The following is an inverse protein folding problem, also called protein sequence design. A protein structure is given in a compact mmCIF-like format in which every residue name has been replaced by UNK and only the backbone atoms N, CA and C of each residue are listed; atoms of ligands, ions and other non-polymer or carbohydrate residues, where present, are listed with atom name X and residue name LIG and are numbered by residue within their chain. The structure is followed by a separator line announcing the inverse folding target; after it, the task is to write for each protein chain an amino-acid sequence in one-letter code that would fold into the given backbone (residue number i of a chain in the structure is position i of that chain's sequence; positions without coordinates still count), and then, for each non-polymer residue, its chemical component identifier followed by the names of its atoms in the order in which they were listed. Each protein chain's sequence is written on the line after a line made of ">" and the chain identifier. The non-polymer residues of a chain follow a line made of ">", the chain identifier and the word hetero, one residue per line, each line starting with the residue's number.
data_IF_334510689802
#
_entry.id   IF_334510689802
#
_cell.length_a   1.000
_cell.length_b   1.000
_cell.length_c   1.000
_cell.angle_alpha   90.00
_cell.angle_beta   90.00
_cell.angle_gamma   90.00
#
_symmetry.space_group_name_H-M   'P 1'
#
loop_
_entity.id
_entity.type
_entity.pdbx_description
1 polymer ?
#
# COMPACT_ATOMS: atom_id res chain seq x y z
N UNK A 1 29.37 14.42 -41.85
CA UNK A 1 28.42 14.97 -42.91
C UNK A 1 27.65 14.25 -41.50
N UNK A 2 26.63 15.08 -41.59
CA UNK A 2 25.45 15.26 -41.98
C UNK A 2 24.14 14.73 -40.67
N UNK A 3 23.72 15.31 -39.56
CA UNK A 3 22.20 15.50 -39.87
C UNK A 3 21.17 14.52 -40.44
N UNK A 4 20.35 14.63 -39.72
CA UNK A 4 19.26 15.21 -39.44
C UNK A 4 18.37 13.68 -38.56
N UNK A 5 17.48 14.10 -37.51
CA UNK A 5 16.07 14.68 -37.05
C UNK A 5 14.97 13.74 -37.69
N UNK A 6 14.07 13.44 -36.91
CA UNK A 6 12.24 14.14 -36.92
C UNK A 6 11.61 12.92 -36.05
N UNK A 7 11.38 13.27 -35.28
CA UNK A 7 9.68 13.05 -34.67
C UNK A 7 9.07 13.81 -35.27
N UNK A 8 7.29 14.36 -35.12
CA UNK A 8 6.35 13.35 -34.35
C UNK A 8 4.61 13.43 -35.59
N UNK A 9 3.87 12.70 -34.98
CA UNK A 9 2.56 13.00 -35.39
C UNK A 9 1.88 13.22 -34.63
N UNK A 10 1.19 13.63 -33.73
CA UNK A 10 -0.16 13.28 -33.53
C UNK A 10 -1.41 13.55 -34.01
N UNK A 11 -2.49 13.18 -33.87
CA UNK A 11 -4.20 12.82 -34.09
C UNK A 11 -4.82 12.10 -33.52
N UNK A 12 -5.88 12.45 -32.90
CA UNK A 12 -6.77 13.54 -33.06
C UNK A 12 -7.85 13.22 -32.12
N UNK A 13 -7.99 14.60 -31.03
CA UNK A 13 -9.58 14.25 -30.07
C UNK A 13 -10.58 13.80 -31.07
N UNK A 14 -11.75 13.21 -30.89
CA UNK A 14 -12.96 13.71 -31.30
C UNK A 14 -14.02 13.21 -30.20
N UNK A 15 -14.88 14.55 -30.54
CA UNK A 15 -15.70 15.13 -29.34
C UNK A 15 -16.94 14.99 -29.75
N UNK A 16 -17.88 15.37 -28.66
CA UNK A 16 -19.41 15.30 -28.86
C UNK A 16 -20.28 15.00 -29.75
N UNK A 17 -21.29 14.24 -29.40
CA UNK A 17 -22.74 14.74 -29.37
C UNK A 17 -24.06 14.07 -30.01
N UNK A 18 -25.29 14.56 -29.58
CA UNK A 18 -26.47 13.63 -29.76
C UNK A 18 -27.40 13.41 -30.86
N UNK A 19 -28.28 12.93 -31.50
CA UNK A 19 -29.22 13.12 -32.31
C UNK A 19 -30.19 12.00 -32.49
N UNK A 20 -31.44 12.37 -31.51
CA UNK A 20 -32.65 12.01 -31.59
C UNK A 20 -33.01 12.20 -32.55
N UNK A 21 -33.66 10.75 -33.24
CA UNK A 21 -34.43 10.28 -33.83
C UNK A 21 -36.02 9.73 -33.78
N UNK A 22 -37.05 10.33 -33.75
CA UNK A 22 -38.29 9.47 -33.91
C UNK A 22 -38.71 9.50 -35.19
N UNK A 23 -39.87 8.07 -35.12
CA UNK A 23 -40.29 7.63 -35.76
C UNK A 23 -41.37 6.38 -35.72
N UNK A 24 -42.32 6.14 -35.04
CA UNK A 24 -43.92 6.61 -34.71
C UNK A 24 -44.56 4.92 -35.83
N UNK A 25 -45.35 4.68 -35.37
CA UNK A 25 -46.51 3.96 -35.90
C UNK A 25 -46.53 2.69 -36.25
N UNK A 26 -46.88 1.29 -35.75
CA UNK A 26 -47.74 0.96 -36.07
C UNK A 26 -48.51 -0.42 -34.84
N UNK A 27 -49.82 0.05 -34.56
CA UNK A 27 -50.51 -1.01 -33.35
C UNK A 27 -51.45 -1.38 -34.65
N UNK A 28 -52.01 -2.75 -34.11
CA UNK A 28 -53.34 -3.02 -33.94
C UNK A 28 -54.39 -3.50 -32.56
N UNK A 29 -54.65 -3.28 -32.25
CA UNK A 29 -56.11 -3.51 -31.31
C UNK A 29 -56.22 -4.86 -30.97
N UNK A 30 -56.46 -5.72 -30.29
CA UNK A 30 -57.37 -6.47 -29.25
C UNK A 30 -57.41 -6.30 -28.03
N UNK A 31 -58.12 -5.73 -27.13
CA UNK A 31 -58.27 -5.88 -25.78
C UNK A 31 -59.58 -7.14 -25.69
N UNK A 32 -60.15 -8.13 -24.65
CA UNK A 32 -59.31 -7.25 -23.12
C UNK A 32 -59.05 -9.46 -22.29
N UNK A 33 -58.46 -8.93 -21.78
CA UNK A 33 -58.74 -10.11 -20.64
C UNK A 33 -57.66 -9.96 -19.03
N UNK A 34 -58.96 -9.75 -18.33
CA UNK A 34 -58.52 -9.40 -16.35
C UNK A 34 -57.69 -10.77 -16.28
N UNK A 35 -56.20 -10.57 -15.84
CA UNK A 35 -55.74 -11.56 -15.21
C UNK A 35 -55.30 -11.01 -14.03
N UNK A 36 -56.56 -11.22 -12.96
CA UNK A 36 -56.21 -10.94 -10.94
C UNK A 36 -54.25 -10.61 -10.52
N UNK A 37 -54.63 -9.28 -10.62
CA UNK A 37 -53.14 -9.28 -9.68
C UNK A 37 -52.91 -10.39 -8.25
N UNK A 38 -51.49 -10.59 -8.46
CA UNK A 38 -50.92 -11.23 -7.21
C UNK A 38 -49.70 -11.03 -7.54
N UNK A 39 -49.24 -9.58 -7.15
CA UNK A 39 -47.89 -8.80 -6.63
C UNK A 39 -48.26 -9.57 -5.01
N UNK A 40 -47.96 -10.70 -4.07
CA UNK A 40 -47.60 -11.01 -2.99
C UNK A 40 -46.22 -10.26 -2.40
N UNK A 41 -46.10 -8.99 -2.18
CA UNK A 41 -45.25 -8.35 -1.59
C UNK A 41 -45.29 -8.67 -0.52
N UNK A 42 -44.46 -9.50 0.86
CA UNK A 42 -44.68 -9.46 1.92
C UNK A 42 -44.99 -8.27 2.67
N UNK A 43 -45.43 -7.57 3.60
CA UNK A 43 -45.27 -6.38 4.25
C UNK A 43 -44.16 -5.70 5.07
N UNK A 44 -43.39 -4.71 4.49
CA UNK A 44 -41.86 -4.27 5.29
C UNK A 44 -42.28 -4.10 6.75
N UNK A 45 -41.41 -5.08 7.11
CA UNK A 45 -40.76 -5.15 8.50
C UNK A 45 -40.26 -3.85 9.01
N UNK A 46 -40.64 -3.41 10.15
CA UNK A 46 -39.83 -2.04 10.71
C UNK A 46 -38.47 -3.18 11.08
N UNK A 47 -37.79 -2.33 10.68
CA UNK A 47 -36.31 -2.19 11.08
C UNK A 47 -35.53 -1.87 12.45
N UNK A 48 -35.12 -2.67 13.21
CA UNK A 48 -35.13 -2.02 14.71
C UNK A 48 -34.37 -0.81 14.76
N UNK A 49 -34.51 -0.05 15.61
CA UNK A 49 -33.48 1.19 15.71
C UNK A 49 -31.96 0.68 16.11
N UNK A 50 -31.03 1.46 14.78
CA UNK A 50 -29.96 0.61 14.77
C UNK A 50 -28.90 2.04 16.03
N UNK A 51 -28.90 2.28 16.99
CA UNK A 51 -28.02 3.43 17.40
C UNK A 51 -27.00 3.19 17.23
N UNK A 52 -26.19 4.55 16.94
CA UNK A 52 -24.99 4.27 16.42
C UNK A 52 -23.84 4.14 17.59
N UNK A 53 -22.96 3.21 17.11
CA UNK A 53 -21.83 2.83 18.07
C UNK A 53 -21.16 3.77 18.32
N UNK A 54 -21.12 4.36 19.59
CA UNK A 54 -19.83 5.34 20.21
C UNK A 54 -18.44 4.59 20.14
N UNK A 55 -17.80 4.87 19.11
CA UNK A 55 -16.22 3.93 19.21
C UNK A 55 -15.74 5.38 20.59
N UNK A 56 -15.26 4.73 21.61
CA UNK A 56 -14.72 5.09 22.98
C UNK A 56 -13.19 5.89 22.06
N UNK A 57 -13.33 7.60 21.84
CA UNK A 57 -12.12 8.37 21.57
C UNK A 57 -11.23 8.46 22.28
N UNK A 58 -10.85 7.24 23.19
CA UNK A 58 -10.08 7.27 24.66
C UNK A 58 -8.33 7.26 23.91
N UNK A 59 -7.88 6.65 23.08
CA UNK A 59 -6.74 6.34 23.19
C UNK A 59 -4.96 7.88 22.50
N UNK A 60 -6.11 8.81 21.98
CA UNK A 60 -5.38 9.63 21.03
C UNK A 60 -4.22 10.70 21.91
N UNK A 61 -4.93 10.95 23.72
CA UNK A 61 -4.47 11.89 24.79
C UNK A 61 -3.03 11.15 25.00
N UNK A 62 -2.92 9.47 25.09
CA UNK A 62 -1.59 8.99 24.92
C UNK A 62 -0.93 8.85 24.70
N UNK A 63 -1.23 9.03 23.39
CA UNK A 63 0.29 8.98 21.57
C UNK A 63 0.38 10.58 21.70
N UNK A 64 -0.08 10.99 22.31
CA UNK A 64 0.22 12.83 21.79
C UNK A 64 1.13 12.75 23.18
N UNK A 65 0.80 12.74 24.50
CA UNK A 65 2.36 12.89 25.60
C UNK A 65 3.19 11.96 25.38
N UNK A 66 3.30 10.91 24.85
CA UNK A 66 4.50 10.20 24.49
C UNK A 66 5.44 10.75 23.31
N UNK A 67 4.28 11.58 22.48
CA UNK A 67 5.36 12.30 21.15
C UNK A 67 6.08 13.35 21.64
N UNK A 68 5.05 14.03 22.45
CA UNK A 68 5.54 15.46 23.29
C UNK A 68 7.27 14.94 24.32
N UNK A 69 7.18 13.41 24.90
CA UNK A 69 8.21 13.40 25.88
C UNK A 69 9.56 12.71 24.98
N UNK A 70 9.00 12.13 24.00
CA UNK A 70 10.30 11.91 23.08
C UNK A 70 11.08 13.52 22.25
N UNK A 71 10.24 14.44 21.72
CA UNK A 71 10.85 15.93 21.04
C UNK A 71 11.80 16.16 22.52
N UNK A 72 11.18 16.49 23.69
CA UNK A 72 12.25 17.02 24.83
C UNK A 72 12.78 16.29 24.73
N UNK A 73 13.25 15.08 24.70
CA UNK A 73 14.42 14.39 25.15
C UNK A 73 15.22 14.32 23.73
N UNK A 74 15.15 14.37 22.91
CA UNK A 74 15.95 14.69 21.16
C UNK A 74 16.57 16.17 21.31
N UNK A 75 15.69 17.04 21.77
CA UNK A 75 16.36 18.12 21.92
C UNK A 75 17.64 18.23 22.98
N UNK A 76 16.90 17.69 24.34
CA UNK A 76 18.62 17.82 25.15
C UNK A 76 19.59 16.89 24.29
N UNK A 77 19.49 15.97 23.88
CA UNK A 77 20.50 15.34 23.04
C UNK A 77 21.40 15.70 22.37
N UNK A 78 20.93 17.14 21.39
CA UNK A 78 21.27 17.42 20.48
C UNK A 78 22.22 18.49 21.15
N UNK A 79 22.08 19.00 22.29
CA UNK A 79 22.36 20.59 22.72
C UNK A 79 23.84 19.62 23.30
N UNK A 80 23.87 18.49 23.71
CA UNK A 80 25.07 17.61 24.51
C UNK A 80 25.76 16.99 23.43
N UNK A 81 25.34 16.94 22.04
CA UNK A 81 26.26 16.67 21.17
C UNK A 81 27.05 18.05 20.59
N UNK A 82 26.51 18.99 20.60
CA UNK A 82 26.73 20.25 20.41
C UNK A 82 27.94 20.83 21.40
N UNK A 83 28.02 20.65 22.51
CA UNK A 83 28.79 20.92 22.94
C UNK A 83 29.98 19.99 23.31
N UNK A 84 29.79 18.80 23.03
CA UNK A 84 31.13 17.99 22.79
C UNK A 84 31.81 18.01 21.39
N UNK A 85 31.25 19.03 20.52
CA UNK A 85 32.06 19.16 19.45
C UNK A 85 32.74 19.84 19.08
N UNK A 86 32.14 21.16 20.39
CA UNK A 86 33.26 22.16 20.40
C UNK A 86 34.56 22.04 21.48
N UNK A 87 34.12 21.08 21.99
CA UNK A 87 35.07 20.42 22.80
C UNK A 87 35.96 19.66 22.55
N UNK A 88 36.44 19.03 21.09
CA UNK A 88 36.81 17.76 20.73
C UNK A 88 37.88 18.35 19.61
N UNK A 89 37.89 19.65 19.42
CA UNK A 89 37.99 20.17 17.82
C UNK A 89 40.10 20.62 18.27
N UNK A 90 40.02 20.74 19.70
CA UNK A 90 41.05 20.83 19.63
C UNK A 90 42.39 19.40 19.88
N UNK A 91 41.61 18.41 19.97
CA UNK A 91 42.48 16.92 20.08
C UNK A 91 42.38 16.32 18.38
N UNK A 92 41.86 16.57 17.54
CA UNK A 92 41.67 16.23 16.41
C UNK A 92 42.66 17.00 15.53
N UNK A 93 43.37 17.94 15.10
CA UNK A 93 44.60 18.82 14.62
C UNK A 93 45.43 17.63 14.01
N UNK A 94 45.83 16.10 13.99
CA UNK A 94 47.03 15.43 13.83
C UNK A 94 46.67 14.32 13.06
N UNK A 95 45.49 14.36 12.82
CA UNK A 95 44.78 13.10 11.53
C UNK A 95 44.32 13.33 10.33
N UNK A 96 45.38 13.29 9.48
CA UNK A 96 44.30 13.09 7.88
C UNK A 96 43.51 12.81 7.67
N UNK A 97 42.72 13.11 6.42
CA UNK A 97 42.08 12.12 5.41
C UNK A 97 41.16 11.01 5.61
N UNK A 98 39.88 12.07 5.81
CA UNK A 98 38.85 10.87 4.92
C UNK A 98 37.50 11.74 4.85
N UNK A 99 36.77 11.84 4.07
CA UNK A 99 35.26 12.71 4.06
C UNK A 99 34.36 11.39 4.15
N UNK A 100 33.71 11.18 4.64
CA UNK A 100 32.42 10.33 4.51
C UNK A 100 31.34 11.45 4.03
N UNK A 101 30.66 11.29 2.79
CA UNK A 101 29.67 12.12 2.95
C UNK A 101 28.20 11.89 3.57
N UNK A 102 28.17 12.85 4.41
CA UNK A 102 26.89 12.71 5.02
C UNK A 102 25.83 12.71 4.39
N UNK A 103 25.05 11.76 4.10
CA UNK A 103 24.07 11.05 3.44
C UNK A 103 22.95 11.61 4.69
N UNK A 104 22.67 12.98 4.72
CA UNK A 104 21.75 13.78 5.49
C UNK A 104 20.86 12.88 5.95
N UNK A 105 20.37 12.30 6.89
CA UNK A 105 19.04 12.00 7.01
C UNK A 105 17.83 13.12 6.45
N UNK A 106 17.91 12.83 5.24
CA UNK A 106 16.06 13.36 4.77
C UNK A 106 15.14 12.90 5.45
N UNK A 107 15.02 13.84 6.27
CA UNK A 107 13.78 14.30 7.54
C UNK A 107 12.62 14.17 6.59
N UNK A 108 11.86 13.10 5.81
CA UNK A 108 11.32 13.15 4.62
C UNK A 108 9.66 13.38 5.63
N UNK A 109 8.94 14.66 5.01
CA UNK A 109 8.07 15.09 5.65
C UNK A 109 6.97 14.04 5.52
N UNK A 110 6.06 13.91 6.61
CA UNK A 110 5.01 12.68 6.79
C UNK A 110 4.31 12.50 5.82
N UNK A 111 4.83 11.29 5.18
CA UNK A 111 4.27 10.34 3.62
C UNK A 111 2.55 11.03 3.67
N UNK A 112 2.57 11.55 2.25
CA UNK A 112 1.21 11.82 1.70
C UNK A 112 0.30 10.40 2.38
N UNK A 113 -0.85 10.53 2.57
CA UNK A 113 -1.68 9.21 2.82
C UNK A 113 -2.15 8.47 1.78
N UNK A 114 -0.83 7.57 1.50
CA UNK A 114 -1.12 7.03 0.35
C UNK A 114 -2.11 5.75 0.20
N UNK A 115 -2.59 6.01 -0.69
CA UNK A 115 -4.06 4.99 -1.20
C UNK A 115 -3.28 3.23 -0.94
N UNK A 116 -3.82 2.71 -0.02
CA UNK A 116 -3.31 1.10 -0.17
C UNK A 116 -3.81 0.35 -0.21
N UNK A 117 -3.39 -1.02 -0.61
CA UNK A 117 -3.87 -2.09 -1.68
C UNK A 117 -3.99 -3.30 -0.76
N UNK A 118 -4.61 -4.27 -0.51
CA UNK A 118 -4.02 -5.88 0.19
C UNK A 118 -3.92 -6.14 -1.48
N UNK A 119 -2.71 -6.90 -1.01
CA UNK A 119 -1.98 -7.84 -2.14
C UNK A 119 -1.91 -9.23 -1.98
N UNK A 120 -2.24 -10.33 -2.26
CA UNK A 120 -2.01 -11.63 -2.04
C UNK A 120 -0.49 -12.24 -2.69
N UNK A 121 0.58 -12.26 -1.73
CA UNK A 121 1.80 -12.57 -1.82
C UNK A 121 2.49 -13.51 -1.80
N UNK A 122 2.94 -14.48 -2.52
CA UNK A 122 3.43 -16.10 -2.19
C UNK A 122 4.80 -16.13 -2.09
N UNK A 123 5.34 -16.50 -0.72
CA UNK A 123 6.47 -16.36 -0.43
C UNK A 123 7.33 -18.00 -0.37
N UNK A 124 8.43 -17.69 -0.64
CA UNK A 124 8.93 -18.93 -0.60
C UNK A 124 9.38 -20.36 0.78
N UNK A 125 9.63 -19.18 1.58
CA UNK A 125 9.71 -20.04 3.11
C UNK A 125 8.25 -19.69 3.53
N UNK A 126 7.62 -21.22 3.82
CA UNK A 126 6.55 -21.36 4.26
C UNK A 126 6.21 -21.35 5.78
N UNK A 127 7.60 -22.16 6.13
CA UNK A 127 7.84 -21.79 7.73
C UNK A 127 8.10 -20.46 8.59
N UNK A 128 8.44 -19.63 7.58
CA UNK A 128 9.05 -18.42 8.30
C UNK A 128 7.13 -17.52 8.31
N UNK A 129 6.46 -17.56 7.02
CA UNK A 129 5.01 -17.70 7.00
C UNK A 129 4.14 -17.97 8.00
N UNK A 130 4.65 -19.36 8.69
CA UNK A 130 3.94 -19.42 10.22
C UNK A 130 3.97 -19.00 11.21
N UNK A 131 5.53 -18.05 11.33
CA UNK A 131 5.28 -17.35 12.66
C UNK A 131 4.84 -15.76 12.49
N UNK A 132 4.52 -15.72 11.16
CA UNK A 132 3.43 -14.36 10.72
C UNK A 132 2.32 -13.88 11.59
N UNK A 133 2.32 -12.87 12.30
CA UNK A 133 0.61 -12.08 12.83
C UNK A 133 0.13 -11.20 12.17
N UNK A 134 -1.47 -11.00 11.57
CA UNK A 134 -1.99 -10.44 10.87
C UNK A 134 -1.24 -8.79 12.10
N UNK A 135 -0.78 -7.68 11.31
CA UNK A 135 -0.58 -6.38 11.95
C UNK A 135 1.00 -6.71 12.02
N UNK A 136 2.05 -7.74 11.79
CA UNK A 136 3.37 -7.46 11.88
C UNK A 136 3.70 -6.54 10.40
N UNK A 137 5.00 -6.10 10.56
CA UNK A 137 5.86 -5.12 9.51
C UNK A 137 6.75 -6.08 9.02
N UNK A 138 6.84 -6.03 7.52
CA UNK A 138 8.05 -6.80 6.74
C UNK A 138 8.60 -6.01 5.62
N UNK A 139 9.97 -6.38 5.23
CA UNK A 139 9.88 -6.55 4.32
C UNK A 139 10.16 -7.94 3.56
N UNK A 140 9.75 -7.24 2.42
CA UNK A 140 10.07 -8.61 0.76
C UNK A 140 11.00 -8.27 0.61
N UNK A 141 11.78 -9.33 0.38
CA UNK A 141 13.15 -9.28 -0.48
C UNK A 141 12.63 -10.70 -2.05
N UNK A 142 13.22 -9.66 -2.87
CA UNK A 142 13.57 -10.90 -4.29
C UNK A 142 15.06 -11.44 -4.11
N UNK A 143 14.83 -13.25 -3.90
CA UNK A 143 15.98 -13.51 -4.14
C UNK A 143 16.26 -13.95 -5.41
N UNK A 144 16.93 -13.54 -5.72
CA UNK A 144 17.13 -14.22 -7.14
C UNK A 144 18.72 -15.34 -7.10
N UNK A 145 18.21 -16.34 -8.21
CA UNK A 145 19.36 -17.53 -8.02
C UNK A 145 20.54 -17.04 -8.02
N UNK A 146 21.16 -16.20 -8.99
CA UNK A 146 22.49 -15.76 -9.39
C UNK A 146 22.62 -14.30 -8.97
N UNK A 147 21.84 -13.78 -8.17
CA UNK A 147 21.96 -12.11 -8.56
C UNK A 147 21.80 -12.49 -6.45
N UNK A 148 22.26 -10.48 -6.28
CA UNK A 148 22.21 -9.63 -4.86
C UNK A 148 20.19 -10.22 -4.31
N UNK A 149 20.31 -10.43 -3.77
CA UNK A 149 18.80 -9.87 -3.12
C UNK A 149 18.14 -8.68 -2.49
N UNK A 150 17.38 -7.87 -3.50
CA UNK A 150 16.99 -6.90 -3.39
C UNK A 150 15.88 -6.68 -2.88
N UNK A 151 15.58 -5.68 -1.70
CA UNK A 151 13.85 -5.45 -1.23
C UNK A 151 13.16 -4.48 -2.22
N UNK A 152 12.05 -5.46 -2.37
CA UNK A 152 10.82 -4.83 -3.26
C UNK A 152 10.15 -4.03 -2.68
N UNK A 153 9.85 -4.64 -1.09
CA UNK A 153 8.69 -3.38 -0.37
C UNK A 153 9.22 -3.35 0.87
N UNK A 154 9.51 -2.01 1.51
CA UNK A 154 9.56 -1.77 3.04
C UNK A 154 8.34 -1.95 3.25
N UNK A 155 8.54 -2.32 5.06
CA UNK A 155 7.81 -1.83 6.09
C UNK A 155 6.18 -2.07 5.55
N UNK A 156 6.29 -3.71 4.88
CA UNK A 156 4.79 -4.00 4.71
C UNK A 156 3.80 -4.59 5.61
N UNK A 157 2.47 -4.18 5.65
CA UNK A 157 1.76 -4.21 6.85
C UNK A 157 1.19 -6.20 6.05
N UNK A 158 1.30 -7.24 7.19
CA UNK A 158 0.37 -8.51 7.13
C UNK A 158 -0.52 -7.92 7.32
N UNK A 159 -1.70 -8.17 6.50
CA UNK A 159 -3.32 -8.14 6.77
C UNK A 159 -3.90 -9.41 7.22
N UNK A 160 -3.83 -10.30 6.45
CA UNK A 160 -4.34 -12.03 6.49
C UNK A 160 -2.85 -12.90 6.35
N UNK A 161 -3.19 -14.08 6.54
CA UNK A 161 -1.90 -15.14 6.45
C UNK A 161 -3.00 -16.67 6.31
N UNK A 162 -3.56 -16.77 4.80
CA UNK A 162 -4.31 -17.64 4.95
C UNK A 162 -3.93 -19.40 5.15
N UNK A 163 -4.96 -19.79 5.42
CA UNK A 163 -4.31 -21.21 6.09
C UNK A 163 -3.23 -21.75 4.77
N UNK A 164 -3.04 -22.49 4.81
CA UNK A 164 -1.48 -23.12 4.20
C UNK A 164 -2.91 -24.62 3.33
N UNK A 165 -3.12 -24.62 2.59
CA UNK A 165 -3.88 -26.02 2.14
C UNK A 165 -2.30 -27.00 1.82
N UNK A 166 -2.54 -28.07 2.27
CA UNK A 166 -1.46 -29.20 2.59
C UNK A 166 -1.71 -30.01 0.70
N UNK A 167 -1.33 -29.43 -0.20
CA UNK A 167 -1.39 -29.75 -1.33
C UNK A 167 -1.61 -28.50 -2.71
N UNK A 168 -0.44 -28.68 -3.46
CA UNK A 168 -0.45 -28.06 -4.76
C UNK A 168 -0.10 -26.49 -4.98
N UNK A 169 1.45 -26.45 -5.05
CA UNK A 169 2.23 -25.23 -5.70
C UNK A 169 3.54 -25.13 -5.00
N UNK A 170 4.12 -24.51 -5.87
CA UNK A 170 5.65 -24.66 -5.71
C UNK A 170 6.40 -24.40 -4.31
N UNK A 171 6.73 -25.17 -3.38
CA UNK A 171 7.14 -24.88 -2.03
C UNK A 171 7.06 -23.67 -1.08
N UNK A 172 5.97 -22.82 -1.44
CA UNK A 172 5.97 -20.95 -0.69
C UNK A 172 4.55 -21.22 0.22
N UNK A 173 4.63 -20.00 0.89
CA UNK A 173 2.84 -20.01 1.64
C UNK A 173 2.63 -18.42 1.03
N UNK A 174 1.03 -18.17 1.31
CA UNK A 174 0.18 -17.22 0.50
C UNK A 174 0.45 -16.35 1.98
N UNK A 175 0.74 -15.14 1.56
CA UNK A 175 0.43 -13.74 2.55
C UNK A 175 -0.37 -12.29 2.05
N UNK A 176 -1.09 -11.48 2.69
CA UNK A 176 -1.95 -10.89 2.22
C UNK A 176 -1.63 -9.79 3.06
N UNK A 177 -1.07 -8.56 2.09
CA UNK A 177 -0.12 -7.70 1.99
C UNK A 177 -0.22 -6.04 2.38
N UNK A 178 -0.63 -5.23 3.22
CA UNK A 178 -1.24 -4.00 2.95
C UNK A 178 -0.05 -2.87 2.21
N UNK A 179 0.05 -2.65 0.51
CA UNK A 179 0.99 -2.08 0.66
C UNK A 179 0.72 -1.23 -0.47
N UNK A 180 1.40 0.06 -0.61
CA UNK A 180 0.93 0.72 -1.85
C UNK A 180 0.74 0.33 -3.10
N UNK A 181 -0.11 1.16 -4.19
CA UNK A 181 -0.50 0.06 -5.28
C UNK A 181 0.58 -0.01 -6.33
N UNK A 182 1.75 0.68 -6.67
CA UNK A 182 2.67 0.74 -7.11
C UNK A 182 3.70 -0.47 -6.68
N UNK A 183 3.99 -0.66 -5.33
CA UNK A 183 4.63 -1.67 -4.90
C UNK A 183 3.64 -3.22 -4.81
N UNK A 184 2.60 -3.28 -5.14
CA UNK A 184 1.67 -4.17 -5.18
C UNK A 184 2.02 -4.77 -6.59
N UNK A 185 1.94 -3.93 -7.92
CA UNK A 185 2.62 -4.11 -9.23
C UNK A 185 4.38 -4.71 -9.22
N UNK A 186 5.37 -3.70 -8.21
CA UNK A 186 6.43 -3.96 -7.74
C UNK A 186 6.72 -5.74 -7.55
N UNK A 187 6.07 -6.23 -6.35
CA UNK A 187 5.99 -7.55 -5.79
C UNK A 187 5.39 -8.43 -6.83
N UNK A 188 4.50 -8.00 -7.74
CA UNK A 188 3.23 -9.22 -9.13
C UNK A 188 5.15 -9.66 -10.26
N UNK A 189 5.34 -8.42 -10.57
CA UNK A 189 6.88 -8.56 -11.19
C UNK A 189 7.65 -9.51 -10.82
N UNK A 190 8.14 -9.10 -9.38
CA UNK A 190 9.00 -9.76 -8.91
C UNK A 190 9.01 -11.31 -8.73
N UNK A 191 7.54 -11.32 -8.01
CA UNK A 191 6.94 -12.88 -7.84
C UNK A 191 6.84 -13.48 -8.92
N UNK A 192 6.88 -13.25 -10.42
CA UNK A 192 6.55 -14.02 -11.50
C UNK A 192 7.65 -14.34 -11.92
N UNK A 193 9.12 -13.92 -11.44
CA UNK A 193 10.11 -14.22 -12.27
C UNK A 193 11.40 -14.79 -10.79
N UNK A 194 11.00 -14.44 -9.72
CA UNK A 194 11.74 -14.80 -8.60
C UNK A 194 11.18 -15.27 -7.29
N UNK A 195 11.95 -15.73 -6.49
CA UNK A 195 11.45 -15.68 -5.10
C UNK A 195 11.86 -14.89 -3.96
N UNK A 196 10.25 -15.05 -3.60
CA UNK A 196 9.87 -13.77 -2.60
C UNK A 196 10.35 -14.39 -1.43
N UNK A 197 11.17 -14.13 -0.17
CA UNK A 197 11.31 -14.11 1.30
C UNK A 197 10.96 -12.53 2.12
N UNK A 198 10.52 -13.30 3.20
CA UNK A 198 10.32 -12.03 3.82
C UNK A 198 11.04 -12.13 5.12
N UNK A 199 11.53 -10.29 6.23
CA UNK A 199 12.24 -10.27 7.37
C UNK A 199 11.43 -9.32 8.11
N UNK A 200 11.29 -9.48 8.89
CA UNK A 200 10.78 -8.84 10.29
C UNK A 200 11.39 -7.47 10.33
N UNK A 201 10.33 -7.00 10.94
CA UNK A 201 11.00 -4.64 10.85
C UNK A 201 10.59 -4.86 12.50
#
# INVERSE_FOLDING_TARGET
>A
MSRTSAAPSACSAFSARPARSARSVSAPSAAPAACATYSACPPARPVPPFPPLRVGRGGDRLRRAVRRRRRAASAALAVVAAAVAVGGAQAQASRGAAQPGVRAAQRAAPPAAVRRVSAPVRIADAATVRLLRPGDRVDVVAAERTGPPRVVAAGALVVEVPASDKGVGDGGALVVLSVPRDTARDLVGAGATTRLAVTLC
#
